data_IF_542088463216
#
_entry.id   IF_542088463216
#
_cell.length_a   1.000
_cell.length_b   1.000
_cell.length_c   1.000
_cell.angle_alpha   90.00
_cell.angle_beta   90.00
_cell.angle_gamma   90.00
#
_symmetry.space_group_name_H-M   'P 1'
#
loop_
_entity.id
_entity.type
_entity.pdbx_description
1 polymer ?
#
# COMPACT_ATOMS: atom_id res chain seq x y z
N UNK A 1 9.72 15.20 26.99
CA UNK A 1 9.66 16.17 26.03
C UNK A 1 8.49 17.18 26.37
N UNK A 2 8.45 18.11 25.56
CA UNK A 2 7.23 19.43 25.28
C UNK A 2 5.98 19.00 24.46
N UNK A 3 4.74 19.36 24.62
CA UNK A 3 3.79 19.01 24.11
C UNK A 3 3.07 20.18 24.24
N UNK A 4 2.68 21.10 22.74
CA UNK A 4 1.76 21.75 23.01
C UNK A 4 0.22 21.33 22.03
N UNK A 5 -0.80 21.28 22.26
CA UNK A 5 -1.72 21.18 22.08
C UNK A 5 -2.85 22.56 22.06
N UNK A 6 -3.87 22.51 21.40
CA UNK A 6 -4.78 23.35 20.71
C UNK A 6 -5.58 22.90 20.06
N UNK A 7 -7.07 23.10 20.12
CA UNK A 7 -8.18 22.66 19.33
C UNK A 7 -8.83 24.05 18.66
N UNK A 8 -8.10 24.49 18.76
CA UNK A 8 -8.45 26.26 18.40
C UNK A 8 -9.42 26.85 19.51
N UNK A 9 -9.33 26.32 20.63
CA UNK A 9 -8.78 27.27 21.74
C UNK A 9 -7.74 27.84 22.27
N UNK A 10 -7.94 27.73 23.34
CA UNK A 10 -6.22 28.41 24.36
C UNK A 10 -4.96 26.82 24.18
N UNK A 11 -3.77 27.65 24.08
CA UNK A 11 -2.93 26.75 23.57
C UNK A 11 -2.33 26.43 25.18
N UNK A 12 -2.41 24.66 25.37
CA UNK A 12 -1.77 23.95 26.57
C UNK A 12 -0.52 23.24 26.39
N UNK A 13 0.14 23.94 27.25
CA UNK A 13 2.12 23.34 27.04
C UNK A 13 2.11 22.59 28.09
N UNK A 14 2.55 20.96 27.84
CA UNK A 14 3.18 19.89 28.72
C UNK A 14 4.55 19.96 28.62
N UNK A 15 4.93 19.80 30.16
CA UNK A 15 6.79 19.32 30.00
C UNK A 15 6.60 18.03 30.71
N UNK A 16 6.57 16.79 29.78
CA UNK A 16 6.17 15.90 30.17
C UNK A 16 7.68 14.53 30.57
N UNK A 17 7.94 14.12 31.83
CA UNK A 17 8.57 13.21 32.35
C UNK A 17 7.77 11.42 32.48
N UNK A 18 8.46 10.27 32.03
CA UNK A 18 8.08 8.93 32.42
C UNK A 18 8.93 8.80 33.60
N UNK A 19 7.99 8.41 34.46
CA UNK A 19 8.33 7.52 35.63
C UNK A 19 8.15 5.85 35.92
N UNK A 20 9.84 5.58 34.98
CA UNK A 20 10.11 4.20 34.80
C UNK A 20 9.66 3.12 35.68
N UNK A 21 9.47 3.16 37.36
CA UNK A 21 8.96 2.23 38.10
C UNK A 21 7.35 1.66 38.05
N UNK A 22 6.66 2.96 37.75
CA UNK A 22 5.13 3.19 37.78
C UNK A 22 4.40 2.96 36.48
N UNK A 23 5.50 3.16 35.13
CA UNK A 23 4.61 3.13 33.87
C UNK A 23 4.00 4.25 33.92
N UNK A 24 3.92 5.41 34.85
CA UNK A 24 2.99 6.36 34.31
C UNK A 24 3.70 7.69 34.38
N UNK A 25 3.07 9.17 33.73
CA UNK A 25 3.42 10.34 32.96
C UNK A 25 3.64 10.92 34.04
N UNK A 26 4.26 11.81 34.20
CA UNK A 26 4.91 12.79 35.27
C UNK A 26 4.93 14.10 34.18
N UNK A 27 3.40 14.91 34.78
CA UNK A 27 3.48 15.99 34.50
C UNK A 27 4.61 17.10 35.02
N UNK A 28 5.64 17.64 34.70
CA UNK A 28 6.37 18.84 35.36
C UNK A 28 6.13 19.82 35.20
N UNK A 29 5.50 20.38 34.37
CA UNK A 29 4.55 21.64 34.12
C UNK A 29 3.76 21.90 32.91
N UNK A 30 2.49 22.21 33.30
CA UNK A 30 1.85 22.80 32.61
C UNK A 30 1.46 24.19 32.39
N UNK A 31 1.18 24.67 31.17
CA UNK A 31 1.09 26.39 30.78
C UNK A 31 -0.66 26.56 29.77
N UNK A 32 -0.79 27.61 30.18
CA UNK A 32 -2.18 27.79 29.32
C UNK A 32 -1.80 29.24 28.17
N UNK A 33 -1.34 29.20 27.45
CA UNK A 33 -1.69 30.60 26.78
C UNK A 33 -2.31 30.82 25.55
N UNK A 34 -2.99 31.81 25.64
CA UNK A 34 -4.08 32.54 25.09
C UNK A 34 -3.97 32.23 23.57
N UNK A 35 -4.50 31.38 22.75
CA UNK A 35 -4.39 31.59 20.67
C UNK A 35 -5.25 32.34 20.49
N UNK A 36 -3.97 33.47 20.11
CA UNK A 36 -4.32 35.14 19.47
C UNK A 36 -4.66 34.74 17.93
N UNK A 37 -3.97 33.69 17.73
CA UNK A 37 -4.08 33.58 15.99
C UNK A 37 -4.75 32.03 15.88
N UNK A 38 -6.11 31.69 16.72
CA UNK A 38 -6.21 30.47 16.09
C UNK A 38 -5.65 29.47 15.60
N UNK A 39 -4.74 29.47 16.23
CA UNK A 39 -3.89 27.96 15.91
C UNK A 39 -4.74 26.54 16.57
N UNK A 40 -4.26 25.58 15.13
CA UNK A 40 -5.35 24.19 15.90
C UNK A 40 -3.97 23.43 15.10
N UNK A 41 -3.69 22.29 16.01
CA UNK A 41 -2.77 21.12 16.05
C UNK A 41 -1.87 20.62 17.42
N UNK A 42 -0.78 20.48 17.10
CA UNK A 42 -0.27 19.16 18.40
C UNK A 42 1.46 19.60 18.13
N UNK A 43 2.00 20.61 18.71
CA UNK A 43 3.58 20.28 18.85
C UNK A 43 4.08 19.28 19.73
N UNK A 44 5.01 18.64 18.97
CA UNK A 44 5.96 17.51 20.19
C UNK A 44 7.35 17.92 19.69
N UNK A 45 8.35 18.15 20.94
CA UNK A 45 9.51 17.97 21.09
C UNK A 45 9.84 17.16 21.83
N UNK A 46 11.02 16.32 21.85
CA UNK A 46 12.16 15.32 22.30
C UNK A 46 13.67 15.38 22.09
N UNK A 47 14.34 15.06 23.29
CA UNK A 47 15.24 14.75 23.04
C UNK A 47 16.46 13.99 23.55
N UNK A 48 16.95 13.64 22.50
CA UNK A 48 16.97 11.59 22.95
C UNK A 48 18.76 11.66 21.76
N UNK A 49 19.31 10.63 22.34
CA UNK A 49 20.76 10.40 21.98
C UNK A 49 20.54 10.00 20.28
N UNK A 50 21.37 10.08 19.46
CA UNK A 50 20.97 9.28 17.86
C UNK A 50 22.22 9.85 17.35
N UNK A 51 22.46 8.99 16.13
CA UNK A 51 23.32 9.66 14.88
C UNK A 51 23.01 9.62 13.64
N UNK A 52 22.52 10.61 13.77
CA UNK A 52 22.05 11.62 12.26
C UNK A 52 22.48 11.02 10.79
N UNK A 53 24.21 11.70 11.08
CA UNK A 53 24.55 11.40 9.61
C UNK A 53 24.65 10.24 9.09
N UNK A 54 23.98 9.01 9.99
CA UNK A 54 24.20 7.58 9.73
C UNK A 54 22.65 7.28 9.34
N UNK A 55 21.69 8.31 9.62
CA UNK A 55 20.16 7.84 9.53
C UNK A 55 19.73 8.60 8.52
N UNK A 56 20.82 9.77 8.46
CA UNK A 56 19.97 10.88 7.49
C UNK A 56 19.15 10.07 6.18
N UNK A 57 20.23 8.77 5.44
CA UNK A 57 19.63 8.51 4.09
C UNK A 57 18.29 7.65 4.28
N UNK A 58 17.64 7.06 5.36
CA UNK A 58 16.78 6.19 6.33
C UNK A 58 15.94 7.18 6.55
N UNK A 59 15.97 8.49 6.89
CA UNK A 59 15.06 9.25 7.37
C UNK A 59 14.39 9.95 6.00
N UNK A 60 14.99 9.96 5.15
CA UNK A 60 14.63 10.83 4.08
C UNK A 60 13.70 9.63 3.57
N UNK A 61 14.39 8.63 2.97
CA UNK A 61 13.61 7.66 2.48
C UNK A 61 11.94 7.55 3.09
N UNK A 62 12.43 7.50 4.46
CA UNK A 62 10.81 7.33 5.28
C UNK A 62 9.98 8.36 4.53
N UNK A 63 10.39 10.01 4.68
CA UNK A 63 9.30 10.99 4.67
C UNK A 63 9.32 11.08 3.05
N UNK A 64 9.64 10.72 2.00
CA UNK A 64 9.45 10.71 0.63
C UNK A 64 8.50 9.82 0.89
N UNK A 65 8.58 8.31 1.03
CA UNK A 65 7.49 7.51 0.92
C UNK A 65 6.12 7.46 1.82
N UNK A 66 6.36 8.45 2.76
CA UNK A 66 5.12 8.74 3.54
C UNK A 66 4.07 10.01 2.49
N UNK A 67 5.05 10.46 1.85
CA UNK A 67 4.30 11.41 1.01
C UNK A 67 3.50 10.65 -0.14
N UNK A 68 4.18 9.71 -1.30
CA UNK A 68 3.50 8.49 -1.48
C UNK A 68 2.40 8.05 -0.61
N UNK A 69 2.40 7.40 0.34
CA UNK A 69 1.76 6.89 1.22
C UNK A 69 0.42 7.84 1.86
N UNK A 70 0.46 9.12 1.86
CA UNK A 70 -0.59 9.87 1.92
C UNK A 70 -0.25 11.42 1.02
N UNK A 71 -0.43 11.11 -0.41
CA UNK A 71 -0.56 12.30 -1.38
C UNK A 71 -1.28 13.45 -1.10
N UNK A 72 -2.13 13.49 0.38
CA UNK A 72 -3.02 14.55 0.47
C UNK A 72 -2.28 15.62 1.09
N UNK A 73 -1.03 14.60 1.80
CA UNK A 73 -0.39 15.98 3.14
C UNK A 73 1.30 16.50 2.30
N UNK A 74 1.18 17.70 2.93
CA UNK A 74 2.48 18.34 3.11
C UNK A 74 3.36 18.03 4.04
N UNK A 75 4.63 17.56 3.61
CA UNK A 75 5.81 17.25 4.58
C UNK A 75 7.15 18.14 4.73
N UNK A 76 6.98 19.34 5.12
CA UNK A 76 8.58 20.12 5.34
C UNK A 76 9.13 19.26 6.77
N UNK A 77 10.98 19.15 6.28
CA UNK A 77 11.11 18.92 7.16
C UNK A 77 13.16 19.47 7.02
N UNK A 78 13.30 20.01 8.03
CA UNK A 78 14.18 20.75 8.52
C UNK A 78 15.19 19.82 9.29
N UNK A 79 16.31 20.01 8.64
CA UNK A 79 17.47 18.95 9.56
C UNK A 79 18.50 19.65 9.92
N UNK A 80 19.44 18.82 11.18
CA UNK A 80 20.31 19.54 11.61
C UNK A 80 21.30 20.36 11.12
N UNK A 81 21.19 20.89 9.87
CA UNK A 81 22.66 21.67 9.05
C UNK A 81 21.71 22.81 8.55
N UNK A 82 20.67 22.57 9.04
CA UNK A 82 18.99 23.86 8.62
C UNK A 82 18.89 23.75 6.85
N UNK A 83 19.27 22.36 6.07
CA UNK A 83 18.60 21.93 5.08
C UNK A 83 16.92 21.69 4.91
N UNK A 84 16.25 22.46 4.53
CA UNK A 84 15.29 22.28 4.18
C UNK A 84 14.54 21.61 3.42
N UNK A 85 13.71 20.72 3.25
CA UNK A 85 13.45 19.64 2.12
C UNK A 85 11.79 20.03 2.28
N UNK A 86 10.96 20.06 1.23
CA UNK A 86 9.21 20.39 1.34
C UNK A 86 8.94 19.40 0.52
N UNK A 87 8.22 18.66 0.79
CA UNK A 87 7.43 17.06 -0.29
C UNK A 87 5.69 18.01 -0.02
N UNK A 88 5.98 18.69 -1.39
CA UNK A 88 4.66 19.40 -1.50
C UNK A 88 3.60 17.98 -1.75
N UNK A 89 2.15 18.35 -1.32
CA UNK A 89 0.58 17.41 -2.05
C UNK A 89 0.92 16.94 -3.44
N UNK A 90 0.14 15.82 -3.71
CA UNK A 90 0.10 15.20 -5.10
C UNK A 90 -1.17 15.61 -5.32
N UNK A 91 -2.62 15.72 -4.32
CA UNK A 91 -3.43 15.79 -4.53
C UNK A 91 -3.91 16.34 -3.58
N UNK A 92 -5.21 17.47 -3.71
CA UNK A 92 -5.81 18.07 -2.48
C UNK A 92 -7.24 17.22 -1.82
N UNK A 93 -7.71 16.00 -2.29
CA UNK A 93 -8.42 15.36 -1.77
C UNK A 93 -8.06 14.19 -0.63
N UNK A 94 -8.76 14.30 0.26
CA UNK A 94 -8.61 13.34 1.61
C UNK A 94 -9.01 12.06 1.03
N UNK A 95 -8.13 10.76 1.64
CA UNK A 95 -9.11 10.04 1.50
C UNK A 95 -10.31 9.79 2.39
N UNK A 96 -11.45 8.86 2.12
CA UNK A 96 -12.19 8.28 2.98
C UNK A 96 -11.64 8.07 4.71
N UNK A 97 -12.14 8.74 5.87
CA UNK A 97 -11.67 7.81 7.15
C UNK A 97 -11.80 6.73 7.08
N UNK A 98 -10.97 5.59 7.65
CA UNK A 98 -11.61 4.10 8.29
C UNK A 98 -12.65 4.65 9.19
N UNK A 99 -13.18 3.65 9.46
CA UNK A 99 -14.69 3.54 10.27
C UNK A 99 -14.41 2.13 11.37
N UNK A 100 -14.50 2.49 12.92
CA UNK A 100 -14.29 1.39 13.74
C UNK A 100 -15.66 0.29 13.61
N UNK A 101 -15.06 -0.83 13.58
CA UNK A 101 -16.06 -2.07 13.18
C UNK A 101 -15.96 -3.22 14.48
N UNK A 102 -17.19 -4.14 14.69
CA UNK A 102 -16.76 -5.09 15.63
C UNK A 102 -15.68 -5.96 14.96
N UNK A 103 -15.21 -6.95 15.81
CA UNK A 103 -14.57 -8.10 14.99
C UNK A 103 -15.31 -8.95 14.37
N UNK A 104 -14.77 -9.66 13.94
CA UNK A 104 -15.49 -10.95 12.63
C UNK A 104 -14.74 -12.17 13.81
N UNK A 105 -15.70 -13.31 13.70
CA UNK A 105 -15.57 -14.46 14.22
C UNK A 105 -13.83 -15.05 14.34
N UNK A 106 -13.49 -15.14 13.02
CA UNK A 106 -12.92 -15.75 12.81
C UNK A 106 -11.26 -15.15 12.85
N UNK A 107 -11.40 -14.01 13.08
CA UNK A 107 -10.53 -13.05 13.10
C UNK A 107 -10.00 -13.13 14.99
N UNK A 108 -10.68 -13.94 15.64
CA UNK A 108 -10.63 -13.92 17.22
C UNK A 108 -9.59 -14.21 17.88
N UNK A 109 -8.64 -13.92 18.61
CA UNK A 109 -7.80 -14.80 19.86
C UNK A 109 -8.52 -15.26 21.17
N UNK A 110 -8.03 -16.06 21.47
CA UNK A 110 -8.00 -16.53 22.90
C UNK A 110 -8.50 -15.41 23.68
N UNK A 111 -7.86 -14.28 24.04
CA UNK A 111 -7.58 -13.45 25.03
C UNK A 111 -8.62 -12.23 24.84
N UNK A 112 -9.08 -12.04 23.20
CA UNK A 112 -9.97 -10.93 22.69
C UNK A 112 -11.12 -11.81 22.90
N UNK A 113 -11.40 -12.81 22.74
CA UNK A 113 -12.89 -13.36 23.08
C UNK A 113 -13.03 -13.16 24.51
N UNK A 114 -12.13 -13.61 25.18
CA UNK A 114 -11.91 -13.70 26.68
C UNK A 114 -12.67 -12.23 27.32
N UNK A 115 -11.96 -11.44 26.54
CA UNK A 115 -12.06 -9.50 27.55
C UNK A 115 -13.82 -9.60 26.51
N UNK A 116 -14.27 -9.78 25.76
CA UNK A 116 -15.21 -9.51 25.09
C UNK A 116 -16.49 -10.01 25.91
N UNK A 117 -16.15 -11.60 26.39
CA UNK A 117 -16.98 -12.67 27.50
C UNK A 117 -16.83 -11.66 28.75
N UNK A 118 -16.15 -11.23 29.33
CA UNK A 118 -16.27 -10.38 30.38
C UNK A 118 -17.00 -9.13 30.63
N UNK A 119 -16.56 -8.35 29.44
CA UNK A 119 -17.40 -7.14 28.55
C UNK A 119 -18.85 -7.89 28.65
N UNK A 120 -19.49 -8.22 28.33
CA UNK A 120 -20.77 -9.64 27.96
C UNK A 120 -21.59 -10.37 29.04
N UNK A 121 -20.86 -10.45 30.11
CA UNK A 121 -21.40 -11.61 30.99
C UNK A 121 -22.69 -11.71 31.51
N UNK A 122 -23.47 -10.34 31.55
CA UNK A 122 -25.02 -10.50 31.42
C UNK A 122 -25.65 -10.73 30.59
N UNK A 123 -25.40 -11.00 29.36
CA UNK A 123 -26.03 -11.45 28.22
C UNK A 123 -26.47 -12.10 27.79
N UNK A 124 -27.48 -13.33 27.47
CA UNK A 124 -27.21 -14.33 26.71
C UNK A 124 -26.21 -14.82 25.40
N UNK A 125 -25.61 -16.00 25.56
CA UNK A 125 -24.87 -16.35 24.74
C UNK A 125 -25.20 -15.94 22.89
N UNK A 126 -26.89 -15.95 22.31
CA UNK A 126 -27.27 -15.18 21.41
C UNK A 126 -27.50 -13.78 21.23
N UNK A 127 -27.64 -13.24 22.31
CA UNK A 127 -27.39 -11.77 22.15
C UNK A 127 -25.94 -11.13 22.31
N UNK A 128 -25.03 -12.13 22.67
CA UNK A 128 -23.75 -11.30 22.94
C UNK A 128 -23.13 -11.93 21.35
N UNK A 129 -23.16 -13.33 20.67
CA UNK A 129 -23.23 -13.20 19.74
C UNK A 129 -23.08 -12.17 18.55
N UNK A 130 -24.60 -11.90 18.42
CA UNK A 130 -25.34 -10.77 17.35
C UNK A 130 -24.62 -9.36 17.80
N UNK A 131 -24.50 -8.86 19.16
CA UNK A 131 -23.83 -7.92 19.13
C UNK A 131 -22.58 -7.59 19.62
N UNK A 132 -21.82 -8.97 19.46
CA UNK A 132 -20.42 -8.57 19.96
C UNK A 132 -19.53 -8.70 18.60
N UNK A 133 -20.41 -9.06 17.38
CA UNK A 133 -19.75 -9.76 16.12
C UNK A 133 -19.92 -8.82 14.89
N UNK A 134 -19.32 -8.90 13.86
CA UNK A 134 -19.57 -8.17 12.42
C UNK A 134 -20.41 -9.28 11.79
N UNK A 135 -21.36 -9.06 10.58
CA UNK A 135 -21.84 -10.14 9.88
C UNK A 135 -22.47 -11.80 10.77
N UNK A 136 -22.90 -11.12 12.02
CA UNK A 136 -23.51 -12.39 12.84
C UNK A 136 -25.13 -11.76 13.23
N UNK A 137 -26.08 -12.44 12.16
CA UNK A 137 -27.21 -11.88 12.51
C UNK A 137 -27.81 -13.15 14.11
N UNK A 138 -29.19 -12.60 13.93
CA UNK A 138 -30.07 -13.83 14.75
C UNK A 138 -30.20 -15.12 14.16
N UNK A 139 -30.36 -15.49 12.84
CA UNK A 139 -30.49 -16.94 12.42
C UNK A 139 -29.15 -17.60 12.45
N UNK A 140 -28.09 -16.36 12.10
CA UNK A 140 -26.76 -17.51 11.58
C UNK A 140 -26.21 -17.29 13.07
N UNK A 141 -26.37 -16.50 14.42
CA UNK A 141 -26.02 -17.20 15.64
C UNK A 141 -26.74 -17.86 15.76
N UNK A 142 -28.10 -17.98 15.99
CA UNK A 142 -28.99 -19.44 16.09
C UNK A 142 -27.87 -20.56 16.11
N UNK A 143 -28.21 -20.58 14.81
CA UNK A 143 -27.47 -21.89 13.87
C UNK A 143 -25.96 -22.25 14.19
N UNK A 144 -25.30 -20.96 14.37
CA UNK A 144 -24.19 -21.26 14.53
C UNK A 144 -23.84 -22.32 16.31
N UNK A 145 -24.71 -21.38 17.00
CA UNK A 145 -24.61 -22.39 18.88
C UNK A 145 -25.16 -23.42 18.79
N UNK A 146 -26.51 -23.88 17.67
CA UNK A 146 -26.74 -25.08 17.92
C UNK A 146 -25.53 -26.09 17.12
N UNK A 147 -24.92 -26.05 16.12
CA UNK A 147 -24.10 -26.74 15.55
C UNK A 147 -23.06 -26.71 16.85
N UNK A 148 -22.10 -26.15 17.27
CA UNK A 148 -21.51 -26.00 18.43
C UNK A 148 -22.12 -26.51 19.66
N UNK A 149 -23.02 -26.79 20.07
CA UNK A 149 -23.80 -27.85 21.18
C UNK A 149 -23.70 -26.53 22.10
N UNK A 150 -23.32 -25.07 22.04
CA UNK A 150 -23.69 -24.22 22.83
C UNK A 150 -25.53 -24.08 22.83
N UNK A 151 -26.07 -24.03 24.49
CA UNK A 151 -27.12 -23.06 24.81
C UNK A 151 -27.42 -21.96 24.24
N UNK A 152 -28.36 -21.07 23.16
CA UNK A 152 -28.59 -20.39 22.46
C UNK A 152 -28.96 -19.19 24.19
N UNK A 153 -29.55 -20.07 24.90
CA UNK A 153 -30.12 -18.57 26.33
C UNK A 153 -29.72 -18.89 27.47
N UNK A 154 -27.89 -19.62 27.52
CA UNK A 154 -27.62 -19.85 28.49
C UNK A 154 -26.47 -18.02 28.62
N UNK A 155 -25.66 -17.93 30.03
CA UNK A 155 -25.47 -16.96 30.15
C UNK A 155 -24.00 -16.50 29.45
N UNK A 156 -23.60 -15.57 28.92
CA UNK A 156 -22.15 -15.54 28.81
C UNK A 156 -21.13 -15.70 29.82
N UNK A 157 -21.74 -15.29 31.42
CA UNK A 157 -20.88 -15.47 32.33
C UNK A 157 -21.04 -16.75 33.02
N UNK A 158 -21.54 -18.01 32.38
CA UNK A 158 -21.43 -19.60 32.81
C UNK A 158 -20.43 -20.36 32.31
N UNK A 159 -19.62 -19.39 31.03
CA UNK A 159 -18.76 -20.13 30.00
C UNK A 159 -17.69 -20.36 30.74
N UNK A 160 -17.10 -21.51 30.96
CA UNK A 160 -15.44 -21.83 31.67
C UNK A 160 -14.57 -21.62 30.38
N UNK A 161 -13.13 -21.03 31.10
CA UNK A 161 -11.94 -21.18 29.96
C UNK A 161 -11.88 -22.31 28.72
N UNK A 162 -12.36 -23.70 29.50
CA UNK A 162 -12.60 -24.66 28.22
C UNK A 162 -13.33 -24.29 26.99
N UNK A 163 -14.99 -24.00 27.78
CA UNK A 163 -16.00 -23.61 26.86
C UNK A 163 -16.01 -22.33 25.96
N UNK A 164 -14.64 -21.58 26.57
CA UNK A 164 -14.54 -20.75 25.56
C UNK A 164 -13.15 -20.97 24.44
N UNK A 165 -12.63 -22.11 24.66
CA UNK A 165 -11.38 -22.60 23.46
C UNK A 165 -12.87 -23.38 22.35
N UNK A 166 -13.48 -23.84 22.93
CA UNK A 166 -14.32 -24.87 22.11
C UNK A 166 -15.25 -23.73 21.34
N UNK A 167 -15.44 -22.49 21.68
CA UNK A 167 -16.27 -21.90 21.23
C UNK A 167 -15.45 -21.21 20.00
N UNK A 168 -14.00 -21.30 20.70
CA UNK A 168 -13.79 -20.31 19.41
C UNK A 168 -12.94 -21.13 18.43
N UNK A 169 -12.97 -22.67 18.79
CA UNK A 169 -12.39 -23.04 17.50
C UNK A 169 -13.84 -23.59 16.69
N UNK A 170 -15.10 -23.56 17.01
CA UNK A 170 -16.13 -23.56 16.51
C UNK A 170 -16.45 -22.53 15.79
N UNK A 171 -15.94 -21.19 16.14
CA UNK A 171 -16.16 -20.08 15.07
C UNK A 171 -15.00 -20.03 14.34
N UNK A 172 -14.09 -20.77 14.27
CA UNK A 172 -13.07 -20.70 13.25
C UNK A 172 -13.52 -21.83 11.99
N UNK A 173 -14.07 -22.89 12.28
CA UNK A 173 -14.72 -23.62 11.82
C UNK A 173 -15.91 -23.76 10.60
N UNK A 174 -16.71 -22.70 11.49
CA UNK A 174 -18.14 -22.17 11.00
C UNK A 174 -17.73 -21.30 9.87
N UNK A 175 -18.43 -21.37 8.50
CA UNK A 175 -18.81 -20.19 8.07
C UNK A 175 -19.76 -19.36 7.73
N UNK A 176 -18.95 -18.37 8.46
CA UNK A 176 -19.60 -16.93 8.84
C UNK A 176 -19.48 -16.16 7.22
N UNK A 177 -20.50 -15.37 7.18
CA UNK A 177 -20.40 -13.94 5.95
C UNK A 177 -18.96 -13.59 6.03
N UNK A 178 -18.89 -13.23 4.50
CA UNK A 178 -16.83 -12.13 5.15
C UNK A 178 -17.02 -11.01 5.76
N UNK A 179 -16.39 -10.44 5.85
CA UNK A 179 -16.11 -8.85 6.71
C UNK A 179 -16.36 -7.92 5.98
N UNK A 180 -17.19 -6.54 6.26
CA UNK A 180 -17.44 -5.46 5.74
C UNK A 180 -16.29 -5.06 5.13
N UNK A 181 -15.18 -4.39 4.06
CA UNK A 181 -13.97 -3.89 3.70
C UNK A 181 -14.54 -2.35 3.75
N UNK A 182 -15.37 -1.70 4.15
CA UNK A 182 -15.83 -0.65 4.38
C UNK A 182 -14.97 0.07 5.59
N UNK A 183 -15.04 -0.91 6.19
CA UNK A 183 -13.86 0.27 7.52
C UNK A 183 -12.17 0.66 6.60
N UNK A 184 -12.15 -0.02 5.73
CA UNK A 184 -10.42 0.52 5.18
C UNK A 184 -10.91 1.45 4.43
N UNK A 185 -9.69 2.19 4.67
CA UNK A 185 -9.20 3.68 4.00
C UNK A 185 -7.90 3.07 3.48
N UNK A 186 -8.41 2.98 2.32
CA UNK A 186 -6.65 2.31 0.74
C UNK A 186 -6.29 3.82 0.14
N UNK A 187 -4.93 3.86 -0.17
CA UNK A 187 -4.14 4.98 -0.54
C UNK A 187 -5.32 5.60 -2.06
N UNK A 188 -6.01 4.45 -2.43
CA UNK A 188 -6.97 4.84 -3.53
C UNK A 188 -5.93 4.77 -4.95
N UNK A 189 -6.55 3.79 -5.90
CA UNK A 189 -5.73 4.28 -7.34
C UNK A 189 -5.65 5.23 -7.85
N UNK A 190 -6.18 6.47 -7.94
CA UNK A 190 -5.87 7.50 -8.51
C UNK A 190 -4.85 8.44 -7.70
N UNK A 191 -5.13 8.84 -6.53
CA UNK A 191 -3.64 9.39 -5.11
C UNK A 191 -2.67 8.70 -5.07
N UNK A 192 -2.81 7.12 -5.48
CA UNK A 192 -1.06 6.11 -5.57
C UNK A 192 -0.72 6.87 -6.78
N UNK A 193 -1.66 6.51 -8.04
CA UNK A 193 -1.12 6.87 -9.27
C UNK A 193 -0.30 8.42 -9.13
N UNK A 194 -1.18 9.54 -9.07
CA UNK A 194 -0.52 10.48 -8.89
C UNK A 194 0.57 11.10 -8.26
N UNK A 195 0.69 10.61 -7.11
CA UNK A 195 1.68 10.41 -6.27
C UNK A 195 3.22 9.74 -6.97
N UNK A 196 3.00 8.78 -7.65
CA UNK A 196 4.42 7.80 -8.16
C UNK A 196 4.62 8.93 -9.21
N UNK A 197 3.76 9.33 -10.17
CA UNK A 197 4.16 10.48 -11.11
C UNK A 197 5.06 11.51 -10.71
N UNK A 198 4.64 12.00 -9.79
CA UNK A 198 5.44 13.43 -9.36
C UNK A 198 6.45 12.97 -9.02
N UNK A 199 6.80 11.92 -8.21
CA UNK A 199 8.18 11.36 -7.59
C UNK A 199 9.09 10.70 -8.39
N UNK A 200 8.78 9.98 -9.19
CA UNK A 200 9.71 8.92 -10.16
C UNK A 200 9.93 9.34 -12.03
N UNK A 201 8.70 10.00 -12.13
CA UNK A 201 8.43 10.78 -13.43
C UNK A 201 8.78 9.35 -14.64
N UNK A 202 7.49 8.49 -14.54
CA UNK A 202 7.98 7.22 -14.76
C UNK A 202 7.46 7.51 -17.01
N UNK A 203 7.89 6.53 -17.52
CA UNK A 203 7.53 6.62 -18.97
C UNK A 203 6.77 6.00 -18.68
N UNK A 204 6.28 4.86 -17.84
CA UNK A 204 4.84 4.40 -17.82
C UNK A 204 4.33 3.61 -16.71
N UNK A 205 3.00 3.95 -16.04
CA UNK A 205 3.17 3.47 -14.63
C UNK A 205 1.84 2.64 -15.09
N UNK A 206 1.33 1.66 -14.15
CA UNK A 206 0.14 1.50 -13.70
C UNK A 206 -0.24 1.00 -12.13
N UNK A 207 -1.57 1.10 -11.27
CA UNK A 207 -1.77 1.05 -10.46
C UNK A 207 -3.49 -0.05 -10.45
N UNK A 208 -3.15 -1.17 -9.32
CA UNK A 208 -4.26 -1.67 -9.41
C UNK A 208 -4.64 -2.38 -8.06
N UNK A 209 -5.57 -1.66 -7.71
CA UNK A 209 -6.32 -2.25 -6.28
C UNK A 209 -6.92 -3.20 -6.83
N UNK A 210 -6.89 -4.53 -5.97
CA UNK A 210 -7.04 -5.69 -5.90
C UNK A 210 -8.79 -5.74 -5.09
N UNK A 211 -10.17 -6.20 -5.61
CA UNK A 211 -11.07 -5.96 -4.35
C UNK A 211 -10.68 -6.70 -3.41
N UNK A 212 -11.78 -6.32 -2.28
CA UNK A 212 -11.49 -6.88 -0.72
C UNK A 212 -11.64 -8.73 -0.20
N UNK A 213 -10.47 -8.51 0.20
CA UNK A 213 -10.02 -10.17 0.44
C UNK A 213 -9.99 -10.45 2.17
N UNK A 214 -9.93 -11.12 2.45
CA UNK A 214 -10.04 -11.60 3.97
C UNK A 214 -9.16 -12.55 4.46
N UNK A 215 -8.57 -12.34 5.55
CA UNK A 215 -7.55 -13.56 6.38
C UNK A 215 -7.47 -13.61 7.28
N UNK A 216 -7.96 -14.63 7.73
CA UNK A 216 -7.83 -14.95 9.17
C UNK A 216 -9.37 -14.03 10.39
N UNK A 217 -10.29 -13.85 9.29
CA UNK A 217 -11.51 -12.47 9.69
C UNK A 217 -10.71 -11.35 9.49
N UNK A 218 -9.83 -10.91 9.23
CA UNK A 218 -9.82 -9.13 9.29
C UNK A 218 -9.88 -8.99 7.25
N UNK A 219 -10.60 -7.95 7.35
CA UNK A 219 -10.67 -7.56 5.75
C UNK A 219 -9.15 -6.92 5.74
N UNK A 220 -8.80 -7.21 4.20
CA UNK A 220 -7.57 -6.40 3.89
C UNK A 220 -7.61 -6.07 2.01
N UNK A 221 -7.50 -5.25 2.25
CA UNK A 221 -7.43 -4.73 0.41
C UNK A 221 -4.90 -4.74 0.17
N UNK A 222 -5.15 -5.14 -1.38
CA UNK A 222 -3.87 -4.72 -1.92
C UNK A 222 -4.23 -3.92 -2.76
N UNK A 223 -3.05 -3.08 -2.89
CA UNK A 223 -2.62 -2.25 -4.30
C UNK A 223 -1.45 -2.17 -4.56
N UNK A 224 -1.06 -2.54 -5.86
CA UNK A 224 0.27 -2.86 -6.15
C UNK A 224 0.32 -1.90 -7.67
N UNK A 225 1.30 -1.43 -7.84
CA UNK A 225 1.73 -0.37 -8.60
C UNK A 225 2.82 -1.36 -9.07
N UNK A 226 3.10 -0.74 -10.87
CA UNK A 226 4.53 -0.74 -11.60
C UNK A 226 4.55 0.40 -12.13
N UNK A 227 6.05 0.86 -12.02
CA UNK A 227 6.29 2.38 -12.61
C UNK A 227 7.45 1.26 -13.67
N UNK A 228 8.13 1.99 -14.91
CA UNK A 228 8.97 1.36 -15.78
C UNK A 228 9.49 2.76 -15.97
N UNK A 229 10.56 2.87 -16.35
CA UNK A 229 11.45 4.36 -17.18
C UNK A 229 11.81 5.08 -16.18
N UNK A 230 11.68 5.26 -14.86
CA UNK A 230 11.59 6.34 -13.44
C UNK A 230 13.24 6.54 -13.56
N UNK A 231 13.21 7.68 -14.16
CA UNK A 231 14.74 8.81 -13.90
C UNK A 231 15.25 8.65 -12.49
N UNK A 232 15.04 8.54 -11.46
CA UNK A 232 15.39 8.73 -10.40
C UNK A 232 15.55 7.16 -9.79
N UNK A 233 15.36 5.91 -10.46
CA UNK A 233 15.87 4.73 -10.16
C UNK A 233 16.87 4.91 -11.01
N UNK A 234 18.11 3.41 -10.33
CA UNK A 234 19.30 3.07 -10.60
C UNK A 234 18.49 1.80 -12.12
N UNK A 235 19.37 2.08 -13.43
CA UNK A 235 18.79 0.97 -14.21
C UNK A 235 19.88 -0.13 -14.09
N UNK A 236 19.35 -1.37 -13.53
CA UNK A 236 19.97 -2.21 -13.41
C UNK A 236 19.43 -3.51 -13.55
N UNK A 237 19.72 -4.95 -13.50
CA UNK A 237 19.27 -6.28 -13.28
C UNK A 237 18.12 -6.35 -12.14
N UNK A 238 18.17 -5.41 -11.03
CA UNK A 238 16.86 -5.50 -10.17
C UNK A 238 15.97 -4.81 -10.29
N UNK A 239 14.74 -5.22 -9.58
CA UNK A 239 13.81 -4.34 -8.84
C UNK A 239 13.79 -3.76 -8.29
N UNK A 240 12.86 -2.53 -7.91
CA UNK A 240 13.58 -1.58 -6.75
C UNK A 240 11.83 -1.52 -6.30
N UNK A 241 11.96 -2.25 -4.63
CA UNK A 241 10.38 -2.24 -4.42
C UNK A 241 10.14 -1.33 -2.91
N UNK A 242 8.93 -0.71 -3.36
CA UNK A 242 7.97 0.37 -2.22
C UNK A 242 7.18 -0.38 -1.45
N UNK A 243 7.53 -0.55 -0.31
CA UNK A 243 6.36 -1.23 0.81
C UNK A 243 6.00 -0.57 1.70
N UNK A 244 4.33 -0.44 1.63
CA UNK A 244 3.39 0.01 2.66
C UNK A 244 2.40 -0.81 2.95
N UNK A 245 2.42 -0.32 4.45
CA UNK A 245 1.34 -1.24 5.44
C UNK A 245 0.40 -0.15 6.03
N UNK A 246 -1.06 0.20 5.70
CA UNK A 246 -1.89 0.79 6.49
C UNK A 246 -1.44 2.52 5.94
N UNK A 247 -0.59 2.77 5.08
CA UNK A 247 0.03 4.41 4.42
C UNK A 247 1.39 4.32 5.43
N UNK A 248 1.17 3.36 6.14
CA UNK A 248 2.96 3.49 6.85
C UNK A 248 3.96 2.45 5.93
N UNK A 249 5.17 3.87 5.05
CA UNK A 249 6.10 3.43 4.64
C UNK A 249 6.80 1.87 5.51
N UNK A 250 7.56 0.88 4.68
CA UNK A 250 7.93 -0.15 5.45
C UNK A 250 9.85 0.22 4.53
N UNK A 251 10.53 0.26 5.52
CA UNK A 251 12.24 0.70 5.15
C UNK A 251 12.84 0.22 5.14
N UNK A 252 12.85 -1.25 6.36
CA UNK A 252 14.03 -1.75 7.18
C UNK A 252 13.34 -3.18 6.47
N UNK A 253 14.22 -4.58 6.24
CA UNK A 253 13.78 -5.66 6.63
C UNK A 253 13.06 -6.16 5.29
N UNK A 254 13.16 -5.72 4.40
CA UNK A 254 12.91 -5.82 2.80
C UNK A 254 13.10 -7.34 2.60
N UNK A 255 14.10 -8.44 3.15
CA UNK A 255 14.27 -9.46 2.70
C UNK A 255 13.61 -10.61 2.88
N UNK A 256 12.82 -9.70 3.85
CA UNK A 256 11.99 -10.82 4.82
C UNK A 256 10.47 -10.86 4.73
N UNK A 257 10.18 -9.77 4.09
CA UNK A 257 8.76 -9.59 3.73
C UNK A 257 8.27 -10.04 2.80
N UNK A 258 6.56 -10.69 2.46
CA UNK A 258 6.20 -11.29 1.85
C UNK A 258 6.26 -10.77 -0.12
N UNK A 259 6.34 -9.09 0.16
CA UNK A 259 5.94 -8.39 -1.24
C UNK A 259 7.41 -8.91 -2.11
N UNK A 260 8.97 -9.20 -0.93
CA UNK A 260 10.20 -8.97 -1.49
C UNK A 260 10.02 -10.68 -1.94
N UNK A 261 9.04 -11.87 -1.53
CA UNK A 261 9.15 -13.29 -1.63
C UNK A 261 8.38 -13.10 -3.16
N UNK A 262 7.54 -12.02 -3.08
CA UNK A 262 6.58 -12.36 -4.33
C UNK A 262 7.35 -12.37 -5.57
N UNK A 263 8.15 -10.78 -5.39
CA UNK A 263 8.79 -10.43 -6.75
C UNK A 263 9.87 -10.68 -7.02
N UNK A 264 10.80 -11.70 -5.90
CA UNK A 264 12.45 -12.81 -6.24
C UNK A 264 11.45 -13.53 -6.95
N UNK A 265 10.52 -14.67 -6.49
CA UNK A 265 9.81 -15.58 -7.53
C UNK A 265 8.42 -14.73 -8.63
N UNK A 266 8.83 -13.94 -8.90
CA UNK A 266 8.24 -13.84 -9.68
C UNK A 266 8.88 -13.98 -11.10
N UNK A 267 8.05 -14.19 -12.29
CA UNK A 267 8.99 -14.51 -13.51
C UNK A 267 9.21 -13.23 -14.43
N UNK A 268 9.45 -12.66 -14.60
CA UNK A 268 10.44 -11.29 -15.08
C UNK A 268 10.46 -11.09 -16.39
N UNK A 269 11.37 -12.12 -16.49
CA UNK A 269 11.75 -12.52 -18.40
C UNK A 269 10.35 -12.88 -19.23
N UNK A 270 9.41 -13.27 -18.81
CA UNK A 270 8.22 -13.21 -19.56
C UNK A 270 7.07 -11.95 -19.23
N UNK A 271 7.56 -10.88 -19.14
CA UNK A 271 6.88 -9.86 -19.42
C UNK A 271 7.97 -8.55 -19.94
N UNK A 272 9.47 -8.68 -19.23
CA UNK A 272 10.18 -7.42 -19.55
C UNK A 272 11.99 -8.20 -20.19
N UNK A 273 11.78 -7.96 -21.47
CA UNK A 273 13.13 -8.34 -22.40
C UNK A 273 14.19 -7.63 -22.37
N UNK A 274 14.48 -6.57 -21.67
CA UNK A 274 15.47 -5.76 -21.61
C UNK A 274 15.98 -5.44 -20.41
N UNK A 275 17.28 -5.52 -19.76
CA UNK A 275 17.05 -4.88 -18.13
C UNK A 275 16.68 -3.67 -18.33
N UNK A 276 16.24 -3.02 -17.34
CA UNK A 276 15.22 -1.73 -16.99
C UNK A 276 15.37 -0.87 -15.40
N UNK A 277 14.67 0.00 -14.92
CA UNK A 277 14.21 0.27 -14.21
C UNK A 277 13.07 -0.16 -13.59
N UNK A 278 12.90 -0.78 -13.15
CA UNK A 278 11.70 -1.33 -12.55
C UNK A 278 11.09 -0.55 -11.12
N UNK A 279 10.30 -0.04 -10.76
CA UNK A 279 10.02 0.25 -9.34
C UNK A 279 8.31 -0.75 -9.57
N UNK A 280 8.09 -1.43 -8.11
CA UNK A 280 7.23 -2.03 -7.61
C UNK A 280 6.94 -1.46 -6.52
N UNK A 281 5.63 -0.84 -6.30
CA UNK A 281 4.69 -0.65 -4.92
C UNK A 281 4.21 -1.58 -4.60
N UNK A 282 4.04 -2.27 -3.14
CA UNK A 282 3.08 -2.79 -2.82
C UNK A 282 1.99 -1.93 -1.38
N UNK A 283 1.08 -1.60 -1.04
CA UNK A 283 0.17 -1.17 0.04
C UNK A 283 -0.46 -2.18 0.52
N UNK A 284 -0.77 -2.71 1.23
CA UNK A 284 -1.55 -3.85 2.34
C UNK A 284 -2.54 -2.79 3.24
N UNK A 285 -3.71 -2.70 3.19
CA UNK A 285 -4.52 -2.00 3.88
C UNK A 285 -5.62 -2.90 4.77
N UNK A 286 -5.23 -3.15 6.19
CA UNK A 286 -5.84 -4.03 6.76
C UNK A 286 -6.32 -3.73 8.45
N UNK A 287 -7.72 -3.60 9.01
CA UNK A 287 -7.71 -3.55 10.01
C UNK A 287 -6.52 -4.11 11.48
N UNK A 288 -5.71 -5.25 10.56
CA UNK A 288 -4.51 -5.88 11.50
C UNK A 288 -3.48 -6.13 10.24
N UNK A 289 -2.26 -5.68 10.51
CA UNK A 289 -1.40 -6.17 8.81
C UNK A 289 -0.54 -7.44 9.89
N UNK A 290 -0.73 -8.46 9.38
CA UNK A 290 0.14 -9.71 10.10
C UNK A 290 1.87 -9.59 9.89
N UNK A 291 2.32 -8.10 10.82
CA UNK A 291 3.84 -8.37 11.37
C UNK A 291 4.58 -9.02 11.60
N UNK A 292 5.69 -9.91 11.33
CA UNK A 292 6.43 -10.69 11.78
C UNK A 292 7.15 -10.68 13.09
N UNK A 293 7.55 -9.03 13.25
CA UNK A 293 8.25 -8.28 14.21
C UNK A 293 7.50 -7.15 14.90
N UNK A 294 7.64 -7.15 16.01
CA UNK A 294 7.07 -5.89 16.96
C UNK A 294 7.82 -4.53 16.48
N UNK A 295 8.97 -4.37 15.63
CA UNK A 295 9.14 -2.96 14.96
C UNK A 295 8.11 -3.07 13.84
N UNK A 296 7.51 -3.62 13.30
CA UNK A 296 6.43 -3.76 12.16
C UNK A 296 6.87 -3.20 10.84
N UNK A 297 8.28 -3.51 10.77
CA UNK A 297 9.24 -3.52 9.44
C UNK A 297 8.91 -4.55 8.37
N UNK A 298 8.65 -5.40 8.41
CA UNK A 298 8.37 -6.46 7.59
C UNK A 298 6.81 -7.01 7.91
N UNK A 299 6.10 -7.30 6.91
CA UNK A 299 4.60 -8.10 6.77
C UNK A 299 5.55 -9.90 6.43
N UNK A 300 4.33 -10.67 7.87
CA UNK A 300 4.40 -12.43 7.12
C UNK A 300 3.59 -12.78 5.43
N UNK A 301 4.07 -13.72 5.78
CA UNK A 301 3.45 -14.73 4.49
C UNK A 301 2.23 -15.06 4.47
N UNK A 302 1.27 -15.38 4.99
CA UNK A 302 -0.16 -15.72 4.84
C UNK A 302 -0.11 -15.59 3.20
N UNK A 303 -0.69 -17.36 3.03
CA UNK A 303 -0.80 -17.43 1.61
C UNK A 303 -1.95 -16.05 0.82
N UNK A 304 -3.29 -15.99 1.56
CA UNK A 304 -4.40 -15.21 1.09
C UNK A 304 -3.23 -13.75 0.57
N UNK A 305 -2.56 -13.42 1.43
CA UNK A 305 -1.70 -11.90 1.19
C UNK A 305 -0.98 -12.34 0.13
N UNK A 306 -0.24 -13.58 0.07
CA UNK A 306 1.14 -13.49 -0.86
C UNK A 306 0.47 -13.55 -2.29
N UNK A 307 -0.96 -14.57 -2.57
CA UNK A 307 -1.76 -14.42 -3.51
C UNK A 307 -2.33 -13.44 -4.14
N UNK A 308 -3.08 -12.76 -3.45
CA UNK A 308 -3.59 -11.17 -4.00
C UNK A 308 -2.39 -10.22 -4.32
N UNK A 309 -1.16 -10.27 -3.99
CA UNK A 309 0.10 -9.69 -4.16
C UNK A 309 0.77 -9.77 -5.97
N UNK A 310 0.37 -11.35 -5.83
CA UNK A 310 0.98 -11.95 -7.03
C UNK A 310 -0.22 -11.66 -8.15
N UNK A 311 -1.32 -11.57 -7.59
CA UNK A 311 -2.25 -11.30 -8.76
C UNK A 311 -2.63 -9.63 -9.45
N UNK A 312 -1.94 -8.95 -7.90
CA UNK A 312 -1.89 -7.63 -8.41
C UNK A 312 -0.50 -7.16 -9.26
N UNK A 313 0.11 -8.23 -9.06
CA UNK A 313 1.57 -8.30 -9.97
C UNK A 313 1.18 -8.24 -11.70
N UNK A 314 0.67 -9.49 -11.59
CA UNK A 314 0.45 -10.38 -12.75
C UNK A 314 -0.32 -9.21 -13.90
N UNK A 315 -1.47 -8.23 -12.76
CA UNK A 315 -2.38 -7.55 -13.71
C UNK A 315 -1.52 -6.36 -13.97
N UNK A 316 -0.79 -5.57 -13.78
CA UNK A 316 -0.27 -4.75 -13.97
C UNK A 316 0.97 -4.88 -14.84
N UNK A 317 1.83 -6.42 -14.49
CA UNK A 317 2.65 -6.17 -15.88
C UNK A 317 2.35 -7.03 -17.18
N UNK A 318 1.18 -7.05 -17.11
CA UNK A 318 0.52 -7.88 -18.24
C UNK A 318 -0.23 -6.42 -19.40
N UNK A 319 -0.18 -5.35 -18.78
CA UNK A 319 -0.02 -3.74 -19.50
C UNK A 319 0.70 -3.70 -19.63
N UNK A 320 2.15 -3.71 -18.82
CA UNK A 320 3.46 -3.21 -18.68
C UNK A 320 4.11 -4.16 -20.21
N UNK A 321 4.20 -5.06 -20.72
CA UNK A 321 4.16 -6.11 -21.74
C UNK A 321 3.73 -5.47 -22.71
N UNK A 322 2.11 -5.13 -22.87
CA UNK A 322 1.24 -4.54 -23.89
C UNK A 322 1.57 -2.89 -24.32
N UNK A 323 2.37 -2.01 -23.18
CA UNK A 323 3.29 -1.37 -23.80
C UNK A 323 4.33 -1.51 -23.89
N UNK A 324 5.41 -2.12 -23.72
CA UNK A 324 6.96 -2.44 -24.30
C UNK A 324 6.94 -3.29 -25.72
N UNK A 325 5.42 -3.79 -26.18
CA UNK A 325 5.27 -4.67 -27.06
C UNK A 325 4.90 -3.21 -28.27
N UNK A 326 3.81 -2.10 -28.18
CA UNK A 326 3.72 -1.00 -28.96
C UNK A 326 5.20 -0.19 -28.44
N UNK A 327 5.99 -0.31 -28.11
CA UNK A 327 7.29 0.44 -27.80
C UNK A 327 8.66 0.33 -29.09
N UNK A 328 8.18 -1.03 -28.66
CA UNK A 328 9.15 -2.00 -29.70
C UNK A 328 8.62 -2.05 -31.44
N UNK A 329 7.22 -1.77 -31.30
CA UNK A 329 6.78 -1.99 -33.01
C UNK A 329 7.24 -0.83 -33.60
N UNK A 330 6.65 0.47 -32.80
CA UNK A 330 7.24 2.11 -33.03
C UNK A 330 8.39 1.74 -33.36
N UNK A 331 9.80 1.22 -32.49
CA UNK A 331 10.76 1.65 -32.78
C UNK A 331 11.69 0.94 -34.14
N UNK A 332 11.09 -0.69 -34.00
CA UNK A 332 11.22 -1.16 -35.64
C UNK A 332 10.95 -0.62 -36.87
N UNK A 333 9.18 0.07 -36.41
CA UNK A 333 9.02 0.81 -37.55
C UNK A 333 9.88 1.85 -38.39
N UNK A 334 10.34 2.48 -37.07
CA UNK A 334 11.38 3.59 -37.03
C UNK A 334 12.33 3.79 -38.19
N UNK A 335 13.33 2.35 -37.66
CA UNK A 335 14.22 1.73 -38.04
C UNK A 335 14.13 1.33 -39.39
N UNK A 336 13.04 0.27 -39.95
CA UNK A 336 12.99 -0.34 -41.44
C UNK A 336 12.57 1.64 -42.31
N UNK A 337 11.69 2.50 -41.60
CA UNK A 337 11.26 3.94 -42.07
C UNK A 337 12.68 4.13 -42.50
N UNK A 338 13.80 4.59 -41.65
CA UNK A 338 14.94 5.23 -41.71
C UNK A 338 15.93 4.48 -43.12
N UNK A 339 15.86 3.04 -43.29
CA UNK A 339 16.76 2.17 -43.88
C UNK A 339 16.04 2.66 -45.09
N UNK A 340 14.87 2.13 -45.00
CA UNK A 340 13.98 2.77 -46.55
C UNK A 340 14.59 3.77 -47.13
N UNK A 341 14.32 5.16 -46.82
CA UNK A 341 15.21 6.29 -46.65
C UNK A 341 16.04 6.41 -47.28
N UNK A 342 17.46 5.62 -46.53
CA UNK A 342 18.15 5.37 -47.23
C UNK A 342 18.36 4.49 -48.49
N UNK A 343 18.29 3.25 -48.68
CA UNK A 343 17.99 2.83 -50.13
C UNK A 343 17.38 2.63 -50.63
N UNK A 344 16.44 3.22 -50.33
CA UNK A 344 14.84 3.16 -51.51
C UNK A 344 15.37 4.28 -52.74
N UNK A 345 16.25 5.14 -52.42
CA UNK A 345 16.46 6.58 -53.74
C UNK A 345 17.68 5.57 -54.51
N UNK A 346 18.82 4.88 -53.52
CA UNK A 346 19.35 4.16 -54.55
C UNK A 346 19.35 3.16 -55.12
N UNK A 347 18.39 2.39 -55.08
CA UNK A 347 17.92 1.27 -55.82
C UNK A 347 17.11 2.01 -56.84
N UNK A 348 16.44 2.68 -56.61
CA UNK A 348 16.17 3.63 -57.70
C UNK A 348 16.65 3.96 -58.79
N UNK A 349 17.82 4.87 -58.36
CA UNK A 349 18.97 5.35 -59.10
C UNK A 349 19.51 4.18 -60.16
N UNK A 350 19.64 2.85 -59.61
CA UNK A 350 20.23 1.66 -60.08
C UNK A 350 19.27 1.10 -61.35
N UNK A 351 18.43 0.72 -60.50
CA UNK A 351 17.06 0.33 -61.56
C UNK A 351 16.93 1.16 -62.51
N UNK A 352 16.93 2.59 -62.59
CA UNK A 352 17.08 3.98 -63.90
C UNK A 352 18.45 3.26 -64.74
N UNK A 353 19.56 3.75 -64.01
CA UNK A 353 20.64 3.56 -65.28
C UNK A 353 20.61 2.12 -65.79
N UNK A 354 19.66 0.97 -65.32
CA UNK A 354 20.00 -0.69 -65.70
C UNK A 354 19.12 -0.64 -67.24
N UNK A 355 17.70 0.06 -66.24
CA UNK A 355 16.48 0.37 -67.85
C UNK A 355 16.69 1.50 -68.66
N UNK A 356 18.09 1.99 -68.73
CA UNK A 356 18.01 2.99 -69.67
C UNK A 356 17.39 3.91 -69.59
N UNK A 357 16.83 4.46 -68.15
CA UNK A 357 16.23 5.40 -68.49
C UNK A 357 16.94 6.98 -67.43
N UNK A 358 16.83 8.08 -67.84
CA UNK A 358 17.32 9.31 -68.01
C UNK A 358 17.42 10.29 -66.07
N UNK A 359 15.96 9.35 -66.08
CA UNK A 359 15.36 10.10 -64.52
C UNK A 359 14.35 8.67 -63.96
N UNK A 360 14.81 8.50 -62.54
CA UNK A 360 14.72 7.44 -61.44
C UNK A 360 13.43 8.01 -61.14
N UNK A 361 12.52 7.12 -61.13
CA UNK A 361 11.47 7.28 -60.35
C UNK A 361 10.93 7.63 -59.18
N UNK A 362 9.78 8.57 -59.05
CA UNK A 362 10.06 8.37 -57.93
C UNK A 362 9.35 7.72 -56.53
N UNK A 363 10.10 8.00 -55.32
CA UNK A 363 10.06 6.87 -54.65
C UNK A 363 9.41 7.43 -53.13
N UNK A 364 9.28 9.13 -53.36
CA UNK A 364 8.22 9.93 -51.96
C UNK A 364 6.78 9.42 -51.95
N UNK A 365 6.23 8.87 -52.55
CA UNK A 365 5.04 8.06 -52.65
C UNK A 365 4.64 6.80 -51.69
N UNK A 366 5.44 6.01 -51.86
CA UNK A 366 6.36 4.66 -51.48
C UNK A 366 6.81 5.05 -49.81
N UNK A 367 7.34 5.48 -49.54
CA UNK A 367 7.58 6.57 -47.87
C UNK A 367 6.87 7.05 -47.66
N UNK A 368 5.86 7.58 -47.74
CA UNK A 368 4.71 8.38 -47.39
C UNK A 368 3.32 6.73 -47.21
N UNK A 369 3.21 6.66 -48.19
CA UNK A 369 2.65 5.12 -48.09
C UNK A 369 2.98 4.07 -47.13
N UNK A 370 4.36 3.88 -47.25
CA UNK A 370 4.85 2.86 -45.92
C UNK A 370 4.69 3.42 -44.25
N UNK A 371 4.61 4.74 -44.57
CA UNK A 371 4.92 5.26 -43.02
C UNK A 371 2.85 5.47 -42.65
N UNK A 372 2.57 5.37 -43.21
CA UNK A 372 0.76 5.53 -43.07
C UNK A 372 0.21 4.07 -42.55
N UNK A 373 1.14 3.06 -43.36
CA UNK A 373 0.24 1.57 -42.83
C UNK A 373 0.30 1.44 -41.24
N UNK A 374 -0.84 2.01 -40.64
CA UNK A 374 -1.20 1.68 -38.80
C UNK A 374 -0.99 2.37 -38.04
#
# INVERSE_FOLDING_TARGET
>A
GTEDVSDGGDIFEFKLRNAVEKIEPLVEAGKRRKNVNGWHGTFVEMFFKGDYPKAEGKIIQYLQQTVIASPHAEVEFIDPAGRQRVFGRSVEEAPIPPVEVLPHPHGLDVEMLRRLVRRHGSKSLLSFMVKSFQRVGLATAKRFLEEAGFSPYQPVSSLSDRDILDLLDAMRNYKFPPPDAKCLSPIGRDALEAAIRKMFDPDFLYVCQRPPSVYRGHPFIVEVAVAYGCKNVEAGNGVSLYRFANKIPLVYDAYSDVSMKVVKRFNWSSYVSRPAAIAVFTHICSTRVPFKTAGKECVADPPEVEREIEMGLRECCRRLKTFLTGKIEVEEHGRRMKAYRRYLPEIARLAAELAGRDKPPSVADLIEEGGAWR
#
